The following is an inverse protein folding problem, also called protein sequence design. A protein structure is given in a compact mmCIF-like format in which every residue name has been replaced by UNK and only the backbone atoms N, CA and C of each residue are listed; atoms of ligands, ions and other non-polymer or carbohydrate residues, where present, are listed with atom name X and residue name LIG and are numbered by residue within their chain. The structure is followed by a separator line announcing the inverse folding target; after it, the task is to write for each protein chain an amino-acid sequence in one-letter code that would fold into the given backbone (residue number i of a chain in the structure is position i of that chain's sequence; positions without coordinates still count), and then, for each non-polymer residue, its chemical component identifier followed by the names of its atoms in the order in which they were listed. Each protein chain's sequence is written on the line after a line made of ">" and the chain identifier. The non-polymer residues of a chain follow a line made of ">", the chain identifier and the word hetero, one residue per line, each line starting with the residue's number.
data_IF_320765340669
#
_entry.id   IF_320765340669
#
_cell.length_a   1.000
_cell.length_b   1.000
_cell.length_c   1.000
_cell.angle_alpha   90.00
_cell.angle_beta   90.00
_cell.angle_gamma   90.00
#
_symmetry.space_group_name_H-M   'P 1'
#
loop_
_entity.id
_entity.type
_entity.pdbx_description
1 polymer ?
#
# COMPACT_ATOMS: atom_id res chain seq x y z
N UNK A 1 -47.77 -13.55 33.58
CA UNK A 1 -47.19 -14.67 33.91
C UNK A 1 -45.45 -14.31 32.50
N UNK A 2 -44.67 -14.98 33.14
CA UNK A 2 -43.88 -14.70 32.25
C UNK A 2 -43.85 -16.27 31.72
N UNK A 3 -44.19 -16.79 30.36
CA UNK A 3 -43.87 -17.35 29.65
C UNK A 3 -42.70 -18.97 29.80
N UNK A 4 -42.23 -19.65 30.04
CA UNK A 4 -41.08 -20.49 30.35
C UNK A 4 -40.10 -20.25 28.77
N UNK A 5 -39.16 -19.99 29.19
CA UNK A 5 -38.17 -20.63 27.72
C UNK A 5 -38.41 -21.38 26.79
N UNK A 6 -38.74 -22.99 27.17
CA UNK A 6 -39.08 -23.82 26.36
C UNK A 6 -40.61 -23.32 25.48
N UNK A 7 -41.55 -22.67 25.65
CA UNK A 7 -42.54 -22.18 25.10
C UNK A 7 -42.13 -21.31 24.29
N UNK A 8 -40.97 -20.54 24.56
CA UNK A 8 -40.63 -19.50 23.27
C UNK A 8 -39.71 -19.91 22.18
N UNK A 9 -39.32 -21.12 22.46
CA UNK A 9 -38.28 -21.95 21.61
C UNK A 9 -38.67 -23.06 20.66
N UNK A 10 -38.91 -22.63 19.07
CA UNK A 10 -40.12 -22.76 17.85
C UNK A 10 -39.57 -24.48 17.92
N UNK A 11 -38.07 -24.69 18.39
CA UNK A 11 -37.73 -26.59 17.85
C UNK A 11 -37.37 -26.94 19.41
N UNK A 12 -38.45 -26.40 20.62
CA UNK A 12 -38.29 -26.95 22.18
C UNK A 12 -38.83 -28.67 21.34
N UNK A 13 -38.31 -29.54 21.91
CA UNK A 13 -38.57 -31.15 21.73
C UNK A 13 -38.81 -31.55 20.54
N UNK A 14 -38.67 -31.14 19.38
CA UNK A 14 -38.72 -31.44 18.08
C UNK A 14 -37.11 -31.08 17.70
N UNK A 15 -36.74 -32.02 16.38
CA UNK A 15 -35.66 -31.92 15.69
C UNK A 15 -35.73 -30.70 14.89
N UNK A 16 -34.65 -30.07 14.12
CA UNK A 16 -34.42 -29.04 13.25
C UNK A 16 -35.29 -29.72 11.66
N UNK A 17 -35.59 -29.42 10.93
CA UNK A 17 -36.30 -29.47 9.83
C UNK A 17 -35.21 -30.19 9.21
N UNK A 18 -35.92 -30.80 7.92
CA UNK A 18 -34.65 -31.76 6.97
C UNK A 18 -33.99 -30.43 6.34
N UNK A 19 -32.76 -30.62 5.93
CA UNK A 19 -31.67 -29.60 5.33
C UNK A 19 -31.33 -28.47 6.04
N UNK A 20 -31.90 -28.34 7.79
CA UNK A 20 -31.55 -27.25 8.25
C UNK A 20 -30.10 -27.24 8.57
N UNK A 21 -29.30 -26.20 8.50
CA UNK A 21 -27.74 -26.19 8.75
C UNK A 21 -27.60 -25.00 10.21
N UNK A 22 -26.60 -26.18 10.35
CA UNK A 22 -25.87 -25.14 11.77
C UNK A 22 -24.92 -23.59 11.30
N UNK A 23 -24.74 -22.77 12.40
CA UNK A 23 -24.07 -21.64 11.78
C UNK A 23 -22.31 -22.26 11.38
N UNK A 24 -21.82 -22.97 11.80
CA UNK A 24 -20.71 -23.65 11.09
C UNK A 24 -20.63 -24.05 9.95
N UNK A 25 -21.92 -24.72 9.42
CA UNK A 25 -22.34 -25.39 7.98
C UNK A 25 -22.34 -24.27 7.05
N UNK A 26 -23.10 -23.34 7.54
CA UNK A 26 -23.41 -22.06 6.60
C UNK A 26 -21.94 -21.11 6.77
N UNK A 27 -21.57 -20.83 7.46
CA UNK A 27 -19.97 -20.14 7.14
C UNK A 27 -18.51 -21.43 6.46
N UNK A 28 -19.02 -22.15 6.56
CA UNK A 28 -18.16 -23.02 5.79
C UNK A 28 -18.52 -23.38 4.08
N UNK A 29 -20.03 -22.97 4.01
CA UNK A 29 -20.39 -23.18 2.77
C UNK A 29 -20.00 -22.02 2.28
N UNK A 30 -19.94 -20.43 2.89
CA UNK A 30 -19.86 -19.73 2.19
C UNK A 30 -17.99 -19.09 1.91
N UNK A 31 -17.26 -19.98 2.65
CA UNK A 31 -16.02 -19.33 2.68
C UNK A 31 -15.69 -20.71 1.55
N UNK A 32 -16.22 -21.74 0.90
CA UNK A 32 -15.80 -22.62 -0.16
C UNK A 32 -16.32 -21.93 -1.17
N UNK A 33 -17.75 -21.24 -1.37
CA UNK A 33 -18.14 -20.62 -2.50
C UNK A 33 -17.22 -19.30 -3.05
N UNK A 34 -16.51 -18.61 -1.96
CA UNK A 34 -16.15 -17.06 -1.90
C UNK A 34 -14.68 -17.96 -2.90
N UNK A 35 -13.87 -18.97 -2.02
CA UNK A 35 -12.88 -19.42 -2.29
C UNK A 35 -13.28 -19.83 -4.34
N UNK A 36 -13.99 -20.56 -4.03
CA UNK A 36 -14.33 -21.30 -5.17
C UNK A 36 -14.60 -19.77 -6.65
N UNK A 37 -15.34 -18.36 -6.03
CA UNK A 37 -15.32 -17.98 -7.03
C UNK A 37 -13.98 -16.71 -7.07
N UNK A 38 -12.56 -16.61 -6.27
CA UNK A 38 -11.63 -16.02 -6.17
C UNK A 38 -10.73 -17.32 -7.11
N UNK A 39 -10.91 -18.02 -7.32
CA UNK A 39 -10.00 -19.55 -7.99
C UNK A 39 -10.54 -18.94 -9.52
N UNK A 40 -12.18 -19.00 -9.60
CA UNK A 40 -12.69 -18.94 -10.83
C UNK A 40 -11.92 -17.28 -11.75
N UNK A 41 -11.71 -16.59 -10.87
CA UNK A 41 -10.92 -14.97 -11.03
C UNK A 41 -9.63 -14.91 -11.48
N UNK A 42 -8.88 -15.79 -10.97
CA UNK A 42 -7.35 -15.84 -10.95
C UNK A 42 -6.99 -15.41 -12.66
N UNK A 43 -6.11 -14.84 -13.00
CA UNK A 43 -5.76 -14.14 -14.25
C UNK A 43 -4.91 -15.09 -14.95
N UNK A 44 -5.10 -15.34 -16.40
CA UNK A 44 -4.40 -16.20 -16.95
C UNK A 44 -3.66 -15.63 -18.18
N UNK A 45 -4.63 -14.16 -19.02
CA UNK A 45 -3.63 -13.42 -19.52
C UNK A 45 -4.28 -11.51 -19.40
N UNK A 46 -4.12 -11.11 -19.83
CA UNK A 46 -4.22 -9.83 -19.99
C UNK A 46 -5.28 -9.28 -19.62
N UNK A 47 -6.36 -10.53 -20.50
CA UNK A 47 -8.09 -9.81 -20.00
C UNK A 47 -8.78 -10.39 -19.15
N UNK A 48 -8.20 -11.37 -18.21
CA UNK A 48 -8.33 -12.04 -17.49
C UNK A 48 -7.98 -11.41 -15.89
N UNK A 49 -6.66 -10.56 -16.15
CA UNK A 49 -6.03 -9.72 -15.00
C UNK A 49 -6.92 -8.00 -15.17
N UNK A 50 -7.32 -7.84 -16.13
CA UNK A 50 -8.12 -6.47 -16.13
C UNK A 50 -9.61 -6.83 -15.63
N UNK A 51 -9.87 -7.93 -15.52
CA UNK A 51 -11.35 -8.48 -14.89
C UNK A 51 -11.10 -8.50 -13.27
N UNK A 52 -10.09 -9.50 -12.76
CA UNK A 52 -9.68 -9.63 -11.98
C UNK A 52 -9.69 -8.12 -11.29
N UNK A 53 -8.33 -6.94 -11.50
CA UNK A 53 -8.84 -5.70 -11.46
C UNK A 53 -10.19 -4.98 -11.29
N UNK A 54 -11.13 -5.33 -12.04
CA UNK A 54 -12.35 -4.52 -12.00
C UNK A 54 -12.97 -5.28 -10.64
N UNK A 55 -13.00 -6.29 -10.77
CA UNK A 55 -14.17 -7.02 -9.60
C UNK A 55 -13.30 -6.78 -8.21
N UNK A 56 -11.99 -7.10 -7.87
CA UNK A 56 -11.34 -6.95 -6.99
C UNK A 56 -11.03 -5.33 -6.13
N UNK A 57 -10.45 -4.92 -7.56
CA UNK A 57 -9.98 -3.19 -6.76
C UNK A 57 -10.69 -2.28 -6.53
N UNK A 58 -12.31 -2.37 -5.93
CA UNK A 58 -13.02 -1.44 -5.45
C UNK A 58 -12.68 -2.22 -4.05
N UNK A 59 -12.98 -3.35 -3.61
CA UNK A 59 -12.74 -3.87 -2.53
C UNK A 59 -11.73 -3.42 -1.60
N UNK A 60 -10.47 -3.75 -2.27
CA UNK A 60 -9.08 -3.58 -1.94
C UNK A 60 -8.53 -1.85 -1.83
N UNK A 61 -9.17 -1.19 -2.62
CA UNK A 61 -9.25 0.46 -2.28
C UNK A 61 -10.07 0.69 -0.71
N UNK A 62 -11.09 0.13 -0.58
CA UNK A 62 -11.85 0.23 0.62
C UNK A 62 -11.52 0.05 1.75
N UNK A 63 -10.55 -1.51 1.74
CA UNK A 63 -10.24 -1.78 2.86
C UNK A 63 -8.46 -1.26 3.88
N UNK A 64 -7.78 -0.79 2.01
CA UNK A 64 -6.51 0.15 2.32
C UNK A 64 -7.24 1.59 2.81
N UNK A 65 -8.08 2.14 2.12
CA UNK A 65 -8.30 3.52 2.45
C UNK A 65 -8.13 4.70 1.62
N UNK A 66 -6.72 3.69 0.54
CA UNK A 66 -5.98 4.20 -0.11
C UNK A 66 -5.76 4.78 -1.34
N UNK A 67 -5.76 5.67 -2.11
CA UNK A 67 -6.38 5.81 -3.43
C UNK A 67 -4.93 6.44 -4.21
N UNK A 68 -4.64 6.40 -5.29
CA UNK A 68 -4.31 7.41 -5.84
C UNK A 68 -4.18 8.59 -6.44
N UNK A 69 -3.15 9.49 -6.05
CA UNK A 69 -3.30 11.21 -5.63
C UNK A 69 -4.07 11.88 -7.30
N UNK A 70 -5.32 12.48 -6.92
CA UNK A 70 -5.91 12.70 -8.22
C UNK A 70 -5.42 14.04 -8.73
N UNK A 71 -4.83 14.76 -7.79
CA UNK A 71 -4.43 16.55 -8.32
C UNK A 71 -2.88 15.97 -7.94
N UNK A 72 -2.07 17.09 -8.38
CA UNK A 72 -0.53 16.90 -8.11
C UNK A 72 -0.38 16.88 -6.71
N UNK A 73 0.67 15.97 -6.62
CA UNK A 73 1.13 16.23 -5.10
C UNK A 73 2.44 17.55 -5.09
N UNK A 74 2.02 18.32 -3.73
CA UNK A 74 3.07 19.48 -3.58
C UNK A 74 4.17 19.04 -2.91
N UNK A 75 5.24 19.85 -3.38
CA UNK A 75 6.58 19.69 -2.70
C UNK A 75 6.42 20.63 -1.53
N UNK A 76 6.95 20.26 0.12
CA UNK A 76 6.87 21.31 0.85
C UNK A 76 8.47 21.80 1.02
N UNK A 77 9.21 22.37 1.88
CA UNK A 77 10.07 23.18 2.06
C UNK A 77 11.28 21.84 2.54
N UNK A 78 12.38 21.62 2.27
CA UNK A 78 13.34 20.85 2.54
C UNK A 78 13.86 20.81 4.00
N UNK A 79 13.74 19.89 5.73
CA UNK A 79 14.44 20.74 6.72
C UNK A 79 16.26 20.30 6.56
N UNK A 80 16.58 20.00 5.33
CA UNK A 80 18.13 19.59 5.13
C UNK A 80 18.95 20.73 4.55
N UNK A 81 20.28 20.91 4.87
CA UNK A 81 21.35 21.54 3.98
C UNK A 81 21.36 20.90 2.52
N UNK A 82 21.74 21.51 1.69
CA UNK A 82 22.00 20.85 0.20
C UNK A 82 23.36 20.20 0.47
N UNK A 83 23.17 18.88 0.50
CA UNK A 83 24.61 17.86 -0.02
C UNK A 83 24.51 17.99 -1.47
N UNK A 84 25.60 18.06 -1.85
CA UNK A 84 25.89 18.21 -3.94
C UNK A 84 25.09 16.66 -4.46
N UNK A 85 24.46 17.10 -5.38
CA UNK A 85 23.47 15.66 -5.92
C UNK A 85 22.59 15.13 -5.03
N UNK A 86 21.92 15.52 -4.14
CA UNK A 86 21.06 15.13 -2.90
C UNK A 86 19.94 16.16 -2.73
N UNK A 87 18.81 15.79 -2.87
CA UNK A 87 18.09 17.05 -2.18
C UNK A 87 17.01 16.06 -1.85
N UNK A 88 16.76 16.49 -0.33
CA UNK A 88 15.46 16.62 0.59
C UNK A 88 14.50 17.43 0.56
N UNK A 89 12.98 16.90 0.40
CA UNK A 89 12.00 17.45 0.35
C UNK A 89 11.10 16.65 0.83
N UNK A 90 9.62 17.62 1.49
CA UNK A 90 8.42 16.82 2.05
C UNK A 90 7.06 16.50 0.99
N UNK A 91 6.72 16.09 0.67
CA UNK A 91 5.67 15.21 -0.07
C UNK A 91 4.04 15.78 0.67
N UNK A 92 3.18 16.21 0.04
CA UNK A 92 1.62 16.62 0.43
C UNK A 92 1.01 16.25 -0.30
N UNK A 93 -0.19 15.71 -0.27
CA UNK A 93 -1.53 16.09 -0.75
C UNK A 93 -2.54 17.09 -0.26
N UNK A 94 -2.78 17.84 -1.47
CA UNK A 94 -3.88 18.84 -1.23
C UNK A 94 -5.06 18.70 -0.29
N UNK A 95 -5.06 19.52 0.76
CA UNK A 95 -6.23 19.89 2.13
C UNK A 95 -5.94 18.27 2.29
N UNK A 96 -4.69 17.63 2.93
CA UNK A 96 -4.93 16.02 3.62
C UNK A 96 -4.20 16.40 4.78
N UNK A 97 -3.00 17.22 5.15
CA UNK A 97 -2.36 17.59 6.02
C UNK A 97 -1.04 16.13 6.01
N UNK A 98 -0.98 15.68 5.23
CA UNK A 98 -0.07 14.80 5.00
C UNK A 98 1.43 15.56 4.59
N UNK A 99 2.54 14.64 5.19
CA UNK A 99 3.54 15.02 4.78
C UNK A 99 4.50 14.03 5.02
N UNK A 100 5.16 13.17 3.93
CA UNK A 100 5.76 12.45 3.27
C UNK A 100 7.26 12.68 2.79
N UNK A 101 8.41 12.32 4.02
CA UNK A 101 9.59 13.14 3.72
C UNK A 101 10.17 12.27 3.07
N UNK A 102 11.09 12.96 1.35
CA UNK A 102 11.63 12.13 0.64
C UNK A 102 13.22 12.67 0.16
N UNK A 103 13.99 11.76 -0.12
CA UNK A 103 15.12 12.09 -0.40
C UNK A 103 15.20 11.70 -2.10
N UNK A 104 15.89 12.45 -2.66
CA UNK A 104 15.87 12.64 -4.11
C UNK A 104 17.85 12.55 -4.21
N UNK A 105 18.34 11.14 -5.04
CA UNK A 105 19.59 11.60 -5.44
C UNK A 105 19.31 11.95 -7.05
N UNK A 106 20.13 12.99 -7.40
CA UNK A 106 20.29 13.70 -8.65
C UNK A 106 20.58 13.07 -9.72
N UNK A 107 19.74 12.56 -10.74
CA UNK A 107 20.12 12.17 -12.11
C UNK A 107 20.87 12.97 -13.29
N UNK A 108 21.49 12.10 -14.49
CA UNK A 108 21.53 13.13 -15.38
C UNK A 108 20.10 13.68 -16.06
N UNK A 109 20.45 14.96 -16.32
CA UNK A 109 19.57 15.81 -16.84
C UNK A 109 18.97 15.11 -18.28
N UNK A 110 19.23 14.31 -18.98
CA UNK A 110 18.08 13.74 -19.99
C UNK A 110 17.83 12.14 -19.08
N UNK A 111 17.92 12.25 -17.77
CA UNK A 111 16.84 11.04 -17.07
C UNK A 111 15.79 10.58 -17.50
N UNK A 112 15.48 9.31 -18.04
CA UNK A 112 13.84 9.33 -18.38
C UNK A 112 12.79 7.98 -17.64
N UNK A 113 14.20 7.50 -16.59
CA UNK A 113 13.76 6.52 -15.71
C UNK A 113 13.70 6.93 -14.17
N UNK A 114 12.93 6.84 -13.71
CA UNK A 114 12.80 6.78 -11.89
C UNK A 114 12.79 6.03 -11.06
N UNK A 115 13.50 5.34 -10.06
CA UNK A 115 12.91 4.42 -9.34
C UNK A 115 12.90 5.04 -7.66
N UNK A 116 11.61 5.07 -7.22
CA UNK A 116 10.99 4.51 -5.72
C UNK A 116 11.54 3.48 -5.16
N UNK A 117 12.71 3.24 -3.90
CA UNK A 117 13.09 2.61 -3.04
C UNK A 117 12.43 2.61 -2.01
N UNK A 118 11.31 1.85 -1.59
CA UNK A 118 11.13 1.81 0.02
C UNK A 118 11.66 0.94 0.73
N UNK A 119 12.66 1.50 1.89
CA UNK A 119 13.27 0.29 2.94
C UNK A 119 12.41 0.48 4.02
N UNK A 120 12.26 -0.70 5.10
CA UNK A 120 11.00 -0.28 6.43
C UNK A 120 11.58 0.23 7.54
N UNK A 121 13.49 0.92 7.36
CA UNK A 121 13.58 1.46 8.35
C UNK A 121 13.78 3.39 7.92
N UNK A 122 12.70 3.41 7.03
CA UNK A 122 13.11 4.64 6.46
C UNK A 122 14.09 5.15 5.21
N UNK A 123 14.22 6.08 4.67
CA UNK A 123 15.64 7.14 3.91
C UNK A 123 16.59 6.68 4.37
N UNK A 124 17.31 6.36 5.99
CA UNK A 124 18.71 5.74 6.08
C UNK A 124 19.06 4.62 5.89
N UNK A 125 17.66 3.06 5.66
CA UNK A 125 17.88 2.15 4.91
C UNK A 125 18.53 2.24 4.21
N UNK A 126 17.86 3.18 2.68
CA UNK A 126 18.99 2.97 1.77
C UNK A 126 20.19 4.08 1.53
N UNK A 127 20.35 5.17 2.20
CA UNK A 127 21.95 5.94 2.56
C UNK A 127 22.95 5.23 3.34
N UNK A 128 22.46 4.13 3.65
CA UNK A 128 23.68 3.33 4.49
C UNK A 128 24.24 2.02 3.16
N UNK A 129 23.22 1.85 2.34
CA UNK A 129 23.48 1.06 1.20
C UNK A 129 24.13 2.14 -0.25
N UNK A 130 24.13 3.29 -0.03
CA UNK A 130 24.36 4.40 -1.53
C UNK A 130 25.40 3.77 -2.32
N UNK A 131 26.28 3.36 -2.22
CA UNK A 131 27.36 2.84 -2.50
C UNK A 131 26.92 1.33 -3.37
N UNK A 132 26.45 0.37 -3.31
CA UNK A 132 26.01 -0.64 -3.56
C UNK A 132 24.65 -0.75 -4.42
N UNK A 133 23.03 0.67 -3.98
CA UNK A 133 21.92 0.62 -3.85
C UNK A 133 21.59 1.85 -5.30
N UNK A 134 22.27 2.69 -4.61
CA UNK A 134 21.92 3.87 -5.00
C UNK A 134 22.86 4.47 -6.50
N UNK A 135 24.27 4.15 -6.21
CA UNK A 135 25.13 4.48 -7.21
C UNK A 135 25.42 3.90 -8.74
N UNK A 136 24.67 2.23 -8.61
CA UNK A 136 24.75 1.50 -10.15
C UNK A 136 23.56 2.05 -10.78
N UNK A 137 22.50 2.32 -9.99
CA UNK A 137 21.21 3.20 -10.56
C UNK A 137 20.94 4.36 -11.17
N UNK A 138 21.98 5.64 -10.43
CA UNK A 138 22.60 6.73 -11.06
C UNK A 138 23.36 6.57 -12.04
N UNK A 139 24.62 5.78 -12.19
CA UNK A 139 25.24 5.54 -13.57
C UNK A 139 24.71 5.06 -14.16
N UNK A 140 23.51 4.40 -14.56
CA UNK A 140 23.03 3.70 -15.65
C UNK A 140 21.97 4.88 -15.77
N UNK A 141 21.96 5.79 -15.31
CA UNK A 141 20.77 7.20 -15.65
C UNK A 141 19.39 7.23 -14.83
N UNK A 142 19.16 6.50 -14.16
CA UNK A 142 18.29 6.63 -13.09
C UNK A 142 18.33 7.81 -12.10
N UNK A 143 17.22 8.38 -12.03
CA UNK A 143 16.36 9.41 -10.74
C UNK A 143 16.32 8.03 -9.63
N UNK A 144 17.03 8.32 -8.60
CA UNK A 144 16.34 7.31 -7.38
C UNK A 144 15.78 8.17 -6.17
N UNK A 145 14.26 7.70 -5.70
CA UNK A 145 14.28 8.27 -4.23
C UNK A 145 13.87 7.26 -3.51
N UNK A 146 14.14 7.79 -2.42
CA UNK A 146 13.30 6.89 -1.33
C UNK A 146 12.49 7.71 -0.20
N UNK A 147 11.74 7.03 0.63
CA UNK A 147 10.80 7.56 1.50
C UNK A 147 10.79 7.43 2.83
N UNK A 148 10.93 8.56 3.88
CA UNK A 148 10.19 7.64 4.65
C UNK A 148 8.43 8.09 4.79
N UNK A 149 8.12 6.62 4.66
CA UNK A 149 6.78 6.62 4.97
C UNK A 149 6.40 6.27 6.41
N UNK A 150 5.43 6.40 6.40
CA UNK A 150 4.23 6.22 8.29
C UNK A 150 4.71 5.67 8.84
N UNK A 151 5.12 6.37 9.97
CA UNK A 151 5.53 5.42 11.23
C UNK A 151 7.15 4.75 10.74
N UNK A 152 8.04 5.40 9.49
CA UNK A 152 9.30 4.57 9.72
C UNK A 152 10.41 5.90 9.94
N UNK A 153 11.40 5.74 9.76
CA UNK A 153 12.42 6.80 9.57
C UNK A 153 12.45 8.11 10.37
N UNK A 154 12.50 9.27 9.81
CA UNK A 154 11.61 10.52 10.56
C UNK A 154 10.61 10.76 10.67
N UNK A 155 9.70 10.31 10.10
CA UNK A 155 8.33 9.93 10.06
C UNK A 155 8.06 9.39 11.18
N UNK A 156 8.64 8.71 12.18
CA UNK A 156 8.53 8.19 13.11
C UNK A 156 8.03 8.92 14.29
N UNK A 157 6.49 8.49 14.75
CA UNK A 157 5.82 9.15 15.88
C UNK A 157 4.98 7.80 16.96
N UNK A 158 4.70 8.19 18.10
CA UNK A 158 4.15 7.31 19.19
C UNK A 158 2.97 7.55 18.32
N UNK A 159 2.14 6.46 18.96
CA UNK A 159 0.29 6.47 18.37
C UNK A 159 -0.04 5.69 19.78
N UNK A 160 -0.73 6.40 20.42
CA UNK A 160 -1.97 5.34 21.27
C UNK A 160 -2.57 5.10 20.10
N UNK A 161 -2.59 3.22 20.61
CA UNK A 161 -3.27 2.60 19.43
C UNK A 161 -4.49 1.53 21.03
N UNK A 162 -4.52 2.04 22.09
CA UNK A 162 -5.14 1.35 23.46
C UNK A 162 -6.73 1.89 23.22
N UNK A 163 -6.98 2.47 22.82
CA UNK A 163 -8.68 2.38 22.37
C UNK A 163 -9.31 1.57 21.46
N UNK A 164 -10.10 0.53 22.44
CA UNK A 164 -10.81 -0.69 21.99
C UNK A 164 -11.12 -0.46 20.72
N UNK A 165 -11.48 0.53 19.54
CA UNK A 165 -12.18 1.02 18.42
C UNK A 165 -11.14 1.69 17.84
N UNK A 166 -10.04 1.76 18.04
CA UNK A 166 -8.80 2.55 17.34
C UNK A 166 -8.68 2.18 16.25
N UNK A 167 -8.90 1.26 15.67
CA UNK A 167 -8.97 0.39 14.35
C UNK A 167 -9.89 0.58 13.71
N UNK A 168 -11.48 0.84 14.12
CA UNK A 168 -12.35 0.91 13.34
C UNK A 168 -12.57 2.19 12.67
N UNK A 169 -11.55 3.21 13.55
CA UNK A 169 -12.03 4.75 12.82
C UNK A 169 -10.81 4.89 12.15
N UNK A 170 -9.18 4.83 12.73
CA UNK A 170 -8.50 4.81 12.41
C UNK A 170 -7.62 4.06 10.85
N UNK A 171 -6.98 4.25 10.47
CA UNK A 171 -6.37 3.90 9.18
C UNK A 171 -5.01 2.70 9.91
N UNK A 172 -4.88 1.84 9.27
CA UNK A 172 -3.82 0.63 9.84
C UNK A 172 -2.54 1.39 9.21
N UNK A 173 -1.10 1.37 9.97
CA UNK A 173 0.19 1.64 9.68
C UNK A 173 0.36 1.43 8.41
N UNK A 174 0.03 -0.17 8.15
CA UNK A 174 0.08 -0.58 6.58
C UNK A 174 -0.48 0.42 5.31
N UNK A 175 -1.73 0.39 5.96
CA UNK A 175 -2.69 1.59 4.78
C UNK A 175 -1.86 2.92 4.69
N UNK A 176 -1.33 3.36 5.89
CA UNK A 176 -0.78 4.84 5.47
C UNK A 176 0.16 4.79 4.83
N UNK A 177 1.35 3.77 5.08
CA UNK A 177 2.54 3.29 4.48
C UNK A 177 1.89 3.15 3.05
N UNK A 178 1.18 2.68 2.69
CA UNK A 178 0.95 2.10 0.85
C UNK A 178 0.27 3.88 0.61
N UNK A 179 -0.10 4.45 1.06
CA UNK A 179 -1.16 6.19 1.03
C UNK A 179 0.53 6.67 0.56
N UNK A 180 1.48 6.99 1.45
CA UNK A 180 2.47 7.25 1.00
C UNK A 180 3.65 7.42 -0.20
N UNK A 181 3.90 5.42 -0.08
CA UNK A 181 4.13 4.98 -1.69
C UNK A 181 3.54 5.55 -3.04
N UNK A 182 1.78 5.58 -2.76
CA UNK A 182 1.18 6.31 -3.88
C UNK A 182 1.44 7.41 -4.35
N UNK A 183 1.94 8.09 -2.86
CA UNK A 183 2.14 9.53 -3.00
C UNK A 183 3.07 10.01 -3.83
N UNK A 184 4.67 9.64 -3.03
CA UNK A 184 5.84 9.38 -3.91
C UNK A 184 5.61 9.15 -5.52
N UNK A 185 5.15 8.00 -5.56
CA UNK A 185 5.07 7.13 -7.08
C UNK A 185 4.35 8.48 -7.89
N UNK A 186 3.35 9.21 -7.18
CA UNK A 186 2.23 10.37 -7.95
C UNK A 186 3.17 11.30 -8.73
N UNK A 187 3.94 11.57 -7.77
CA UNK A 187 4.69 13.02 -7.63
C UNK A 187 5.63 12.41 -8.65
N UNK A 188 6.65 11.59 -8.72
CA UNK A 188 7.70 10.77 -9.77
C UNK A 188 7.25 10.97 -11.25
N UNK A 189 5.85 10.13 -11.52
CA UNK A 189 5.29 10.03 -12.80
C UNK A 189 4.95 11.45 -13.35
N UNK A 190 5.19 12.59 -12.53
CA UNK A 190 4.35 13.43 -13.02
C UNK A 190 6.17 14.77 -12.80
N UNK A 191 7.19 14.51 -12.80
CA UNK A 191 8.25 14.80 -13.38
C UNK A 191 8.12 15.13 -14.59
N UNK A 192 9.07 16.51 -15.18
CA UNK A 192 9.40 17.02 -16.46
C UNK A 192 10.19 15.56 -16.90
N UNK A 193 10.53 15.08 -18.09
CA UNK A 193 11.45 14.50 -18.46
C UNK A 193 11.01 12.91 -18.38
N UNK A 194 10.67 12.33 -17.19
CA UNK A 194 10.27 11.22 -16.55
C UNK A 194 9.03 10.31 -16.97
N UNK A 195 9.57 9.21 -18.04
CA UNK A 195 8.70 8.36 -18.99
C UNK A 195 8.71 6.86 -17.77
N UNK A 196 9.59 6.56 -17.17
CA UNK A 196 9.44 5.09 -17.23
C UNK A 196 9.75 5.78 -15.32
N UNK A 197 8.94 4.86 -14.13
CA UNK A 197 8.68 4.66 -12.88
C UNK A 197 8.55 3.02 -12.19
N UNK A 198 9.69 2.93 -11.71
CA UNK A 198 9.73 1.77 -11.08
C UNK A 198 9.46 1.63 -9.42
N UNK A 199 9.23 0.55 -9.03
CA UNK A 199 8.97 0.78 -7.24
C UNK A 199 10.11 -0.67 -6.91
N UNK A 200 10.43 -0.46 -5.93
CA UNK A 200 11.38 -1.69 -5.24
C UNK A 200 11.15 -1.37 -3.70
N UNK A 201 10.30 -2.76 -2.97
CA UNK A 201 10.27 -2.84 -1.48
C UNK A 201 11.07 -3.71 -1.04
N UNK A 202 11.96 -3.09 0.08
CA UNK A 202 12.84 -4.00 0.41
C UNK A 202 12.42 -4.43 1.81
N UNK A 203 13.07 -5.74 2.23
CA UNK A 203 12.65 -6.47 3.36
C UNK A 203 10.61 -6.33 3.62
N UNK A 204 10.50 -5.86 4.94
CA UNK A 204 9.04 -5.72 5.49
C UNK A 204 7.88 -4.42 4.88
N UNK A 205 8.85 -3.90 3.69
CA UNK A 205 8.59 -2.96 2.80
C UNK A 205 7.97 -3.35 1.78
N UNK A 206 8.49 -4.61 1.66
CA UNK A 206 7.74 -5.70 0.21
C UNK A 206 6.14 -5.63 0.31
N UNK A 207 5.20 -6.29 0.80
CA UNK A 207 4.26 -6.12 0.92
C UNK A 207 3.43 -5.09 0.82
N UNK A 208 4.00 -3.56 1.44
CA UNK A 208 3.75 -2.02 1.26
C UNK A 208 3.53 -2.15 -0.30
N UNK A 209 4.43 -2.34 -1.11
CA UNK A 209 5.07 -1.63 -2.09
C UNK A 209 3.99 -2.76 -3.31
N UNK A 210 3.80 -3.75 -2.88
CA UNK A 210 2.43 -5.19 -3.53
C UNK A 210 1.45 -4.52 -3.55
N UNK A 211 0.60 -4.15 -2.26
CA UNK A 211 -0.26 -3.25 -2.14
C UNK A 211 -0.60 -2.03 -3.05
N UNK A 212 0.51 -1.08 -2.79
CA UNK A 212 0.49 0.12 -3.51
C UNK A 212 0.50 0.00 -5.13
N UNK A 213 1.43 -0.93 -5.35
CA UNK A 213 1.38 -1.42 -7.10
C UNK A 213 -0.18 -1.76 -7.82
N UNK A 214 -0.97 -2.40 -6.72
CA UNK A 214 -2.21 -2.33 -7.23
C UNK A 214 -3.38 -1.28 -7.58
N UNK A 215 -2.58 -0.57 -6.61
CA UNK A 215 -4.01 0.76 -7.14
C UNK A 215 -2.73 1.88 -8.00
N UNK A 216 -2.00 1.78 -8.36
CA UNK A 216 -0.68 2.50 -9.20
C UNK A 216 -1.12 2.60 -10.42
N UNK A 217 -1.28 3.00 -11.18
CA UNK A 217 -1.29 2.94 -12.99
C UNK A 217 0.41 2.65 -13.47
N UNK A 218 0.38 2.08 -14.47
CA UNK A 218 1.46 2.16 -15.03
C UNK A 218 2.83 2.01 -14.72
N UNK A 219 2.96 1.12 -13.60
CA UNK A 219 4.91 1.25 -13.29
C UNK A 219 5.53 0.42 -13.94
N UNK A 220 6.53 0.65 -14.68
CA UNK A 220 7.58 0.15 -15.32
C UNK A 220 8.03 -1.52 -14.88
N UNK A 221 8.13 -1.44 -13.76
CA UNK A 221 8.80 -2.63 -12.85
C UNK A 221 8.63 -2.07 -11.39
N UNK A 222 8.24 -3.43 -10.26
CA UNK A 222 8.03 -3.84 -9.22
C UNK A 222 8.73 -4.74 -9.07
N UNK A 223 9.64 -4.28 -7.86
CA UNK A 223 10.35 -5.24 -7.47
C UNK A 223 10.21 -5.38 -5.60
N UNK A 224 9.20 -6.26 -4.75
CA UNK A 224 9.14 -6.54 -3.66
C UNK A 224 9.98 -7.68 -2.87
N UNK A 225 10.63 -7.50 -2.39
CA UNK A 225 11.08 -8.25 -0.70
C UNK A 225 9.27 -9.17 0.02
N UNK A 226 9.27 -10.47 -0.77
CA UNK A 226 8.03 -10.49 -0.29
C UNK A 226 8.50 -11.79 0.83
N UNK A 227 10.05 -11.89 1.49
CA UNK A 227 10.10 -12.92 2.36
C UNK A 227 9.56 -12.29 3.80
N UNK A 228 9.06 -12.84 4.24
CA UNK A 228 8.43 -13.51 5.99
C UNK A 228 8.51 -11.86 6.75
#
# INVERSE_FOLDING_TARGET
>A
TAEQPADLLVFHGRGFPDGARTQAQIVEGLVAARQAQLAALRPRDAAGLARFREVLGPGLRHALGAQWPGEAVREGPSTSGLVAGVRELALGRRGRGDRVPLRLWAAPPESRKAVLVVPPAGIEGVSRHEASLVEPLRRRGWLVASIDAFNTGSARAERDQSDRFFATYNRTDDANRVQDVLTALSWLKRRPGIREVSLVGLDRAGPWCLLAQALAPDLAAVVADADR
#
